data_IF_236279310442
#
_entry.id   IF_236279310442
#
_cell.length_a   1.000
_cell.length_b   1.000
_cell.length_c   1.000
_cell.angle_alpha   90.00
_cell.angle_beta   90.00
_cell.angle_gamma   90.00
#
_symmetry.space_group_name_H-M   'P 1'
#
loop_
_entity.id
_entity.type
_entity.pdbx_description
1 polymer ?
#
# COMPACT_ATOMS: atom_id res chain seq x y z
N UNK A 1 9.81 22.65 23.08
CA UNK A 1 8.85 22.72 24.59
C UNK A 1 8.11 23.76 23.52
N UNK A 2 6.35 23.40 23.92
CA UNK A 2 5.69 24.09 23.27
C UNK A 2 5.19 25.25 24.07
N UNK A 3 5.88 26.55 23.21
CA UNK A 3 5.55 27.33 23.95
C UNK A 3 3.38 27.79 24.02
N UNK A 4 2.89 26.72 25.38
CA UNK A 4 1.36 27.48 25.67
C UNK A 4 1.38 29.11 25.62
N UNK A 5 0.71 29.61 24.74
CA UNK A 5 0.57 31.27 25.03
C UNK A 5 -0.69 30.75 25.84
N UNK A 6 -0.77 31.40 27.23
CA UNK A 6 -1.65 31.70 27.71
C UNK A 6 -2.28 32.71 27.94
N UNK A 7 -3.88 32.71 27.00
CA UNK A 7 -4.38 33.47 26.87
C UNK A 7 -5.74 33.99 27.92
N UNK A 8 -6.01 35.18 28.46
CA UNK A 8 -6.10 35.67 29.55
C UNK A 8 -7.97 35.89 28.69
N UNK A 9 -8.88 34.92 29.18
CA UNK A 9 -10.46 34.23 28.26
C UNK A 9 -11.12 35.25 29.36
N UNK A 10 -10.61 35.77 30.63
CA UNK A 10 -11.78 36.12 31.50
C UNK A 10 -11.72 38.15 31.42
N UNK A 11 -10.88 37.93 30.97
CA UNK A 11 -10.66 39.86 30.13
C UNK A 11 -11.63 39.92 29.11
N UNK A 12 -11.84 39.04 27.96
CA UNK A 12 -12.51 39.01 26.87
C UNK A 12 -14.02 39.64 27.00
N UNK A 13 -14.49 40.18 26.25
CA UNK A 13 -16.10 40.90 25.70
C UNK A 13 -16.81 39.00 25.00
N UNK A 14 -17.97 39.18 25.32
CA UNK A 14 -18.56 37.88 24.78
C UNK A 14 -18.62 37.23 23.27
N UNK A 15 -18.19 39.04 22.66
CA UNK A 15 -17.95 38.59 21.50
C UNK A 15 -17.01 38.50 20.81
N UNK A 16 -15.88 38.56 21.39
CA UNK A 16 -14.36 37.90 21.20
C UNK A 16 -14.18 36.77 21.66
N UNK A 17 -15.17 35.84 22.81
CA UNK A 17 -15.49 34.94 23.11
C UNK A 17 -15.78 34.07 21.86
N UNK A 18 -16.82 34.48 21.45
CA UNK A 18 -17.78 33.86 20.42
C UNK A 18 -16.28 33.47 19.51
N UNK A 19 -15.83 34.65 19.20
CA UNK A 19 -15.25 34.56 18.14
C UNK A 19 -13.71 33.46 18.27
N UNK A 20 -13.34 33.65 19.49
CA UNK A 20 -12.29 32.84 19.87
C UNK A 20 -12.82 31.55 19.95
N UNK A 21 -13.73 30.93 20.03
CA UNK A 21 -14.24 29.75 20.08
C UNK A 21 -14.29 29.14 18.57
N UNK A 22 -15.15 30.20 17.70
CA UNK A 22 -15.29 29.52 16.02
C UNK A 22 -13.82 29.48 15.73
N UNK A 23 -12.79 30.48 16.31
CA UNK A 23 -11.26 30.32 15.78
C UNK A 23 -10.51 29.17 16.08
N UNK A 24 -10.89 28.48 17.63
CA UNK A 24 -10.65 27.37 17.95
C UNK A 24 -10.65 26.16 17.21
N UNK A 25 -12.53 26.15 17.46
CA UNK A 25 -13.23 24.84 16.50
C UNK A 25 -12.69 24.70 14.78
N UNK A 26 -12.61 25.56 14.29
CA UNK A 26 -11.88 26.08 12.92
C UNK A 26 -10.19 25.32 12.96
N UNK A 27 -9.18 25.82 14.27
CA UNK A 27 -8.34 25.31 14.16
C UNK A 27 -7.90 24.16 14.71
N UNK A 28 -8.78 23.16 14.72
CA UNK A 28 -8.75 21.80 15.71
C UNK A 28 -9.47 20.89 14.68
N UNK A 29 -10.67 21.52 13.55
CA UNK A 29 -10.40 20.88 12.74
C UNK A 29 -9.69 20.69 11.27
N UNK A 30 -8.78 21.64 11.58
CA UNK A 30 -8.11 21.75 10.30
C UNK A 30 -6.28 21.18 11.26
N UNK A 31 -6.50 21.04 12.37
CA UNK A 31 -4.73 20.80 13.17
C UNK A 31 -4.47 19.02 11.98
N UNK A 32 -4.99 18.21 11.79
CA UNK A 32 -4.37 17.18 11.27
C UNK A 32 -3.97 17.24 9.87
N UNK A 33 -4.68 18.36 9.46
CA UNK A 33 -3.98 18.26 7.57
C UNK A 33 -2.71 19.47 7.46
N UNK A 34 -3.05 19.97 8.65
CA UNK A 34 -1.64 20.78 9.14
C UNK A 34 -0.60 20.27 8.91
N UNK A 35 -0.58 19.45 10.28
CA UNK A 35 0.21 18.16 10.78
C UNK A 35 0.95 17.23 9.52
N UNK A 36 0.09 16.71 9.16
CA UNK A 36 0.21 15.85 7.74
C UNK A 36 0.89 16.77 6.71
N UNK A 37 0.80 17.66 6.47
CA UNK A 37 1.26 18.59 5.19
C UNK A 37 2.47 19.42 6.00
N UNK A 38 2.50 19.57 7.09
CA UNK A 38 4.30 19.77 7.72
C UNK A 38 5.06 18.51 7.56
N UNK A 39 4.60 17.43 7.99
CA UNK A 39 5.02 16.34 7.74
C UNK A 39 5.84 15.77 6.52
N UNK A 40 4.82 15.88 5.69
CA UNK A 40 5.51 15.51 4.29
C UNK A 40 6.07 17.28 3.57
N UNK A 41 6.15 17.51 4.20
CA UNK A 41 7.34 19.26 3.57
C UNK A 41 8.57 18.31 4.15
N UNK A 42 8.26 18.22 5.82
CA UNK A 42 9.69 17.29 6.27
C UNK A 42 10.31 16.17 5.65
N UNK A 43 9.73 14.97 5.14
CA UNK A 43 9.46 14.13 4.25
C UNK A 43 11.04 14.61 3.45
N UNK A 44 10.46 15.23 2.42
CA UNK A 44 10.34 16.07 1.09
C UNK A 44 12.37 16.05 1.47
N UNK A 45 12.19 17.14 2.01
CA UNK A 45 13.23 18.09 2.60
C UNK A 45 14.55 17.24 2.67
N UNK A 46 14.16 15.89 3.48
CA UNK A 46 15.04 15.12 3.80
C UNK A 46 15.40 14.10 2.44
N UNK A 47 14.43 13.87 1.89
CA UNK A 47 14.61 13.42 0.53
C UNK A 47 15.31 14.16 -0.28
N UNK A 48 15.16 15.33 -0.61
CA UNK A 48 16.25 16.20 -1.53
C UNK A 48 17.02 16.21 -1.20
N UNK A 49 17.84 16.74 0.51
CA UNK A 49 19.23 16.49 0.83
C UNK A 49 20.09 15.11 0.54
N UNK A 50 18.99 14.28 0.10
CA UNK A 50 19.78 13.06 -0.19
C UNK A 50 19.54 12.61 -1.88
N UNK A 51 18.88 13.40 -2.32
CA UNK A 51 19.01 13.53 -3.21
C UNK A 51 17.95 12.43 -4.19
N UNK A 52 17.31 12.22 -3.39
CA UNK A 52 15.58 11.76 -3.77
C UNK A 52 14.57 12.47 -4.22
N UNK A 53 13.15 12.13 -5.00
CA UNK A 53 12.09 12.43 -4.62
C UNK A 53 10.88 12.01 -3.92
N UNK A 54 10.28 12.56 -3.63
CA UNK A 54 9.19 11.36 -2.99
C UNK A 54 8.59 10.80 -3.87
N UNK A 55 8.06 10.68 -4.94
CA UNK A 55 7.67 10.80 -6.56
C UNK A 55 8.75 8.97 -6.65
N UNK A 56 9.88 9.52 -6.29
CA UNK A 56 10.96 8.21 -6.49
C UNK A 56 10.47 6.70 -5.53
N UNK A 57 10.57 7.47 -4.15
CA UNK A 57 9.98 6.34 -3.03
C UNK A 57 8.55 5.97 -3.44
N UNK A 58 7.67 6.74 -3.69
CA UNK A 58 6.35 6.11 -4.22
C UNK A 58 6.30 4.62 -5.36
N UNK A 59 7.36 5.58 -6.06
CA UNK A 59 7.76 4.34 -7.09
C UNK A 59 8.51 2.57 -6.32
N UNK A 60 8.58 2.90 -5.61
CA UNK A 60 9.56 1.34 -4.91
C UNK A 60 8.91 0.45 -4.35
N UNK A 61 7.55 1.31 -3.50
CA UNK A 61 6.43 0.47 -3.68
C UNK A 61 5.42 -0.17 -4.42
N UNK A 62 5.42 0.15 -5.83
CA UNK A 62 5.23 -0.40 -6.58
C UNK A 62 5.60 -1.81 -6.41
N UNK A 63 5.51 -2.93 -5.96
CA UNK A 63 6.30 -4.49 -6.61
C UNK A 63 5.16 -4.69 -7.71
N UNK A 64 5.77 -4.68 -9.03
CA UNK A 64 4.90 -5.50 -9.70
C UNK A 64 4.62 -6.79 -9.69
N UNK A 65 3.25 -7.20 -9.83
CA UNK A 65 3.24 -8.61 -9.24
C UNK A 65 3.23 -9.66 -10.36
N UNK A 66 3.65 -10.70 -9.74
CA UNK A 66 4.55 -11.87 -10.52
C UNK A 66 3.58 -11.87 -11.70
N UNK A 67 4.23 -11.77 -12.92
CA UNK A 67 3.22 -12.50 -13.67
C UNK A 67 2.90 -13.78 -13.67
N UNK A 68 1.42 -14.46 -13.28
CA UNK A 68 0.91 -15.49 -13.32
C UNK A 68 1.74 -16.36 -14.26
N UNK A 69 2.24 -17.20 -14.11
CA UNK A 69 3.13 -17.90 -15.50
C UNK A 69 1.79 -18.76 -16.01
N UNK A 70 1.65 -18.93 -17.51
CA UNK A 70 0.44 -19.58 -17.95
C UNK A 70 0.45 -21.53 -17.72
N UNK A 71 -0.53 -22.21 -17.65
CA UNK A 71 -0.38 -23.78 -17.37
C UNK A 71 0.18 -24.02 -18.72
N UNK A 72 0.96 -25.23 -18.42
CA UNK A 72 2.22 -25.83 -19.70
C UNK A 72 1.28 -27.28 -19.44
N UNK A 73 1.05 -27.83 -18.95
CA UNK A 73 -0.06 -28.79 -18.99
C UNK A 73 -1.33 -28.92 -18.32
N UNK A 74 -1.90 -29.41 -18.69
CA UNK A 74 -3.80 -29.97 -18.35
C UNK A 74 -3.83 -31.49 -17.64
N UNK A 75 -4.68 -31.93 -17.11
CA UNK A 75 -5.03 -33.25 -16.49
C UNK A 75 -6.18 -33.83 -18.04
N UNK A 76 -6.10 -34.74 -18.38
CA UNK A 76 -6.46 -35.16 -19.55
C UNK A 76 -7.89 -36.15 -18.42
N UNK A 77 -8.32 -36.14 -18.04
CA UNK A 77 -9.30 -36.82 -17.01
C UNK A 77 -10.72 -35.57 -16.40
N UNK A 78 -9.73 -34.07 -16.48
CA UNK A 78 -10.02 -33.09 -15.59
C UNK A 78 -9.74 -31.57 -16.02
N UNK A 79 -9.99 -31.41 -17.57
CA UNK A 79 -9.22 -29.99 -18.34
C UNK A 79 -9.53 -28.55 -17.31
N UNK A 80 -9.84 -29.00 -16.44
CA UNK A 80 -10.19 -27.21 -15.09
C UNK A 80 -8.86 -27.87 -14.80
N UNK A 81 -7.96 -28.21 -14.27
CA UNK A 81 -6.79 -29.06 -13.85
C UNK A 81 -5.84 -28.89 -14.45
N UNK A 82 -4.72 -27.42 -13.87
CA UNK A 82 -3.97 -27.06 -15.15
C UNK A 82 -2.19 -27.06 -14.18
N UNK A 83 -1.62 -27.08 -14.83
CA UNK A 83 -0.41 -26.77 -14.16
C UNK A 83 0.72 -26.05 -14.77
N UNK A 84 1.53 -25.01 -14.60
CA UNK A 84 2.62 -24.57 -15.06
C UNK A 84 3.94 -25.29 -15.00
N UNK A 85 4.12 -26.40 -14.38
CA UNK A 85 5.47 -27.18 -14.87
C UNK A 85 6.63 -26.54 -14.08
N UNK A 86 5.58 -25.92 -13.07
CA UNK A 86 7.09 -25.20 -11.46
C UNK A 86 6.55 -25.50 -10.41
N UNK A 87 7.27 -25.74 -9.69
CA UNK A 87 6.79 -26.41 -8.17
C UNK A 87 6.96 -28.06 -7.97
N UNK A 88 5.46 -28.28 -6.82
CA UNK A 88 5.17 -29.42 -6.84
C UNK A 88 4.31 -29.56 -7.59
N UNK A 89 4.38 -31.30 -8.49
CA UNK A 89 3.39 -32.11 -9.18
C UNK A 89 1.85 -32.03 -8.90
N UNK A 90 1.04 -32.29 -9.38
CA UNK A 90 -0.35 -32.64 -8.90
C UNK A 90 -0.26 -33.67 -8.93
N UNK A 91 -1.36 -34.68 -8.79
CA UNK A 91 -1.06 -36.10 -8.58
C UNK A 91 -1.98 -36.52 -9.62
N UNK A 92 -2.64 -35.87 -10.42
CA UNK A 92 -2.34 -36.50 -11.68
C UNK A 92 -1.41 -36.40 -12.75
N UNK A 93 -0.86 -35.60 -12.46
CA UNK A 93 1.16 -35.56 -13.07
C UNK A 93 1.69 -36.96 -12.55
N UNK A 94 1.89 -37.06 -11.81
CA UNK A 94 2.32 -38.13 -10.74
C UNK A 94 1.52 -39.25 -11.53
N UNK A 95 0.04 -39.86 -10.92
CA UNK A 95 -0.24 -40.92 -12.11
C UNK A 95 -0.39 -41.18 -13.18
N UNK A 96 -0.50 -39.76 -14.01
CA UNK A 96 -0.13 -40.04 -15.47
C UNK A 96 1.45 -40.39 -15.59
N UNK A 97 2.46 -40.13 -15.10
CA UNK A 97 3.51 -40.60 -15.52
C UNK A 97 4.11 -42.35 -14.96
N UNK A 98 3.30 -42.12 -13.39
CA UNK A 98 3.32 -43.75 -13.05
C UNK A 98 2.33 -45.01 -13.90
N UNK A 99 1.36 -44.69 -14.58
CA UNK A 99 1.53 -45.37 -15.64
C UNK A 99 1.75 -45.02 -17.23
N UNK A 100 3.43 -44.59 -17.28
CA UNK A 100 3.63 -44.41 -18.45
C UNK A 100 3.89 -43.60 -19.70
N UNK A 101 2.65 -42.76 -19.13
CA UNK A 101 2.64 -41.21 -20.05
C UNK A 101 3.71 -40.69 -19.90
N UNK A 102 4.35 -39.97 -20.75
CA UNK A 102 4.84 -38.72 -20.40
C UNK A 102 4.45 -37.43 -20.39
N UNK A 103 5.62 -36.39 -20.16
CA UNK A 103 4.74 -34.96 -19.43
C UNK A 103 4.11 -33.98 -20.75
N UNK A 104 5.02 -34.50 -22.32
CA UNK A 104 4.74 -34.17 -23.14
C UNK A 104 3.24 -34.83 -23.80
N UNK A 105 2.47 -35.65 -23.34
CA UNK A 105 1.18 -36.35 -23.45
C UNK A 105 -0.05 -35.72 -22.70
N UNK A 106 0.98 -34.63 -21.66
CA UNK A 106 -0.12 -33.92 -21.14
C UNK A 106 -0.50 -32.47 -21.10
N UNK A 107 0.76 -31.96 -22.07
CA UNK A 107 1.02 -30.78 -22.86
C UNK A 107 -0.82 -30.26 -23.01
N UNK A 108 -0.90 -28.51 -22.71
CA UNK A 108 -1.78 -28.00 -23.27
C UNK A 108 -1.72 -27.44 -24.91
#
# INVERSE_FOLDING_TARGET
MLETTMIDVDSLSLAELKKLKKDVDKAIETFEEREMKAAAAEAEALLRERGYSLAQIMQMGVTKPRAKVAPKYANPADPSQTWTGRGRKPHWVIDALASGKSLDDLAI
#
